data_IF_624136473198
#
_entry.id   IF_624136473198
#
_cell.length_a   1.000
_cell.length_b   1.000
_cell.length_c   1.000
_cell.angle_alpha   90.00
_cell.angle_beta   90.00
_cell.angle_gamma   90.00
#
_symmetry.space_group_name_H-M   'P 1'
#
loop_
_entity.id
_entity.type
_entity.pdbx_description
1 polymer ?
#
# COMPACT_ATOMS: atom_id res chain seq x y z
N UNK A 1 -11.55 12.66 3.59
CA UNK A 1 -10.65 12.56 2.76
C UNK A 1 -10.19 11.37 1.54
N UNK A 2 -10.36 11.61 0.07
CA UNK A 2 -9.73 11.17 -1.05
C UNK A 2 -9.00 10.22 -0.73
N UNK A 3 -9.02 8.57 -0.42
CA UNK A 3 -7.92 8.13 -0.24
C UNK A 3 -7.71 6.78 -1.44
N UNK A 4 -6.30 6.87 -1.82
CA UNK A 4 -6.44 5.51 -2.96
C UNK A 4 -5.52 4.59 -1.77
N UNK A 5 -6.35 2.89 -1.83
CA UNK A 5 -5.66 2.15 -1.26
C UNK A 5 -5.32 0.87 -2.61
N UNK A 6 -3.60 1.03 -2.64
CA UNK A 6 -2.98 0.08 -3.30
C UNK A 6 -3.12 -1.07 -3.20
N UNK A 7 -3.32 -2.28 -3.31
CA UNK A 7 -3.62 -3.44 -2.80
C UNK A 7 -2.65 -4.85 -3.81
N UNK A 8 -1.70 -5.24 -3.37
CA UNK A 8 -0.87 -6.05 -3.96
C UNK A 8 -0.63 -7.01 -4.12
N UNK A 9 -0.10 -8.62 -4.74
CA UNK A 9 -0.49 -10.06 -4.64
C UNK A 9 0.71 -10.71 -3.51
N UNK A 10 -0.72 -10.98 -2.53
CA UNK A 10 -0.14 -11.26 -0.95
C UNK A 10 -0.89 -12.13 -0.09
N UNK A 11 -0.14 -13.05 0.49
CA UNK A 11 -0.88 -14.06 1.02
C UNK A 11 -1.82 -12.40 2.67
N UNK A 12 -1.38 -11.54 2.54
CA UNK A 12 -2.00 -11.02 3.69
C UNK A 12 -2.84 -9.65 2.86
N UNK A 13 -3.51 -9.72 1.67
CA UNK A 13 -4.11 -9.16 0.74
C UNK A 13 -5.20 -9.02 1.57
N UNK A 14 -5.93 -10.10 2.21
CA UNK A 14 -7.01 -10.38 2.62
C UNK A 14 -7.25 -9.13 3.63
N UNK A 15 -5.99 -8.54 4.29
CA UNK A 15 -6.63 -7.02 5.60
C UNK A 15 -6.90 -6.21 4.86
N UNK A 16 -6.69 -5.97 3.63
CA UNK A 16 -7.04 -4.42 2.83
C UNK A 16 -8.45 -4.52 2.73
N UNK A 17 -9.13 -5.95 2.95
CA UNK A 17 -10.83 -5.77 2.86
C UNK A 17 -11.26 -4.83 4.61
N UNK A 18 -10.54 -5.47 5.56
CA UNK A 18 -11.00 -4.39 6.84
C UNK A 18 -10.17 -3.53 6.88
N UNK A 19 -9.03 -2.84 6.52
CA UNK A 19 -8.88 -1.82 6.02
C UNK A 19 -9.50 -0.77 5.29
N UNK A 20 -10.30 -0.96 4.38
CA UNK A 20 -11.29 -0.40 3.19
C UNK A 20 -12.49 -0.22 4.43
N UNK A 21 -12.64 -1.33 5.07
CA UNK A 21 -14.28 -1.20 5.63
C UNK A 21 -13.75 0.09 6.88
N UNK A 22 -12.68 0.03 7.73
CA UNK A 22 -12.09 1.03 8.38
C UNK A 22 -12.00 2.73 8.19
N UNK A 23 -11.46 2.65 6.67
CA UNK A 23 -11.51 3.97 6.28
C UNK A 23 -13.12 4.28 5.68
N UNK A 24 -13.65 3.67 5.18
CA UNK A 24 -14.82 4.40 4.74
C UNK A 24 -16.02 4.30 5.78
N UNK A 25 -16.26 3.44 6.91
CA UNK A 25 -16.77 4.26 8.22
C UNK A 25 -16.26 5.08 8.98
N UNK A 26 -14.61 5.23 8.69
CA UNK A 26 -14.48 6.73 9.15
C UNK A 26 -14.82 8.05 8.24
N UNK A 27 -15.59 7.68 7.46
CA UNK A 27 -15.93 8.90 6.29
C UNK A 27 -15.47 9.55 4.94
N UNK A 28 -14.45 8.60 4.56
CA UNK A 28 -13.46 8.65 3.73
C UNK A 28 -13.84 8.06 2.36
N UNK A 29 -13.63 8.47 1.15
CA UNK A 29 -13.92 8.17 -0.38
C UNK A 29 -12.97 7.12 -0.47
N UNK A 30 -13.17 5.74 -1.07
CA UNK A 30 -12.12 4.71 -0.90
C UNK A 30 -11.87 4.62 -2.34
N UNK A 31 -11.31 4.88 -3.16
CA UNK A 31 -10.62 4.21 -4.70
C UNK A 31 -9.70 2.96 -4.18
N UNK A 32 -9.72 1.45 -4.62
CA UNK A 32 -9.54 0.71 -4.09
C UNK A 32 -8.17 0.23 -5.70
N UNK A 33 -7.39 -0.09 -5.82
CA UNK A 33 -6.39 -0.58 -7.05
C UNK A 33 -5.78 -1.58 -6.82
N UNK A 34 -5.84 -2.63 -7.52
CA UNK A 34 -5.26 -3.78 -7.37
C UNK A 34 -4.01 -4.23 -8.48
N UNK A 35 -2.60 -4.57 -7.80
CA UNK A 35 -1.84 -5.16 -9.35
C UNK A 35 -2.30 -6.06 -9.86
N UNK A 36 -2.20 -6.89 -11.06
CA UNK A 36 -2.25 -7.72 -11.61
C UNK A 36 -2.58 -9.42 -10.50
N UNK A 37 -1.07 -9.11 -9.69
CA UNK A 37 -1.07 -10.14 -9.19
C UNK A 37 -2.08 -10.16 -8.07
N UNK A 38 -2.83 -9.38 -7.51
CA UNK A 38 -3.53 -9.29 -6.56
C UNK A 38 -4.95 -10.20 -6.22
N UNK A 39 -5.58 -10.39 -7.75
CA UNK A 39 -6.34 -10.92 -7.68
C UNK A 39 -6.28 -12.86 -7.81
N UNK A 40 -4.83 -12.61 -7.65
CA UNK A 40 -4.58 -14.51 -7.15
C UNK A 40 -5.03 -14.29 -5.48
N UNK A 41 -5.40 -13.63 -5.26
CA UNK A 41 -5.18 -13.55 -3.39
C UNK A 41 -6.79 -13.19 -2.76
N UNK A 42 -7.14 -12.06 -3.73
CA UNK A 42 -8.78 -12.03 -3.28
C UNK A 42 -9.45 -10.97 -4.18
N UNK A 43 -10.58 -11.72 -4.06
CA UNK A 43 -12.19 -10.96 -4.83
C UNK A 43 -12.17 -9.74 -5.66
N UNK A 44 -12.56 -8.81 -5.95
CA UNK A 44 -12.83 -6.97 -5.95
C UNK A 44 -13.67 -7.12 -5.81
N UNK A 45 -15.12 -8.04 -5.81
CA UNK A 45 -16.23 -7.74 -5.42
C UNK A 45 -16.65 -7.23 -3.82
N UNK A 46 -15.78 -7.77 -3.13
CA UNK A 46 -16.45 -7.48 -1.55
C UNK A 46 -15.36 -6.22 -0.86
N UNK A 47 -14.38 -5.31 -2.02
CA UNK A 47 -14.19 -4.44 -2.02
C UNK A 47 -14.93 -3.07 -2.65
N UNK A 48 -15.82 -3.49 -3.46
CA UNK A 48 -16.22 -2.93 -4.23
C UNK A 48 -17.77 -2.71 -3.30
N UNK A 49 -18.07 -3.44 -2.84
CA UNK A 49 -19.42 -3.65 -1.86
C UNK A 49 -19.15 -2.80 -0.58
N UNK A 50 -17.83 -2.96 -0.47
CA UNK A 50 -17.43 -1.82 0.87
C UNK A 50 -16.97 -0.27 0.86
N UNK A 51 -16.33 0.45 -0.27
CA UNK A 51 -15.57 1.18 -1.27
C UNK A 51 -16.94 2.03 -1.90
N UNK A 52 -18.41 1.18 -2.38
CA UNK A 52 -18.97 1.83 -3.87
C UNK A 52 -18.39 2.28 -5.08
N UNK A 53 -17.04 1.98 -4.90
CA UNK A 53 -16.53 2.32 -6.02
C UNK A 53 -15.84 0.88 -6.68
N UNK A 54 -16.09 1.03 -8.07
CA UNK A 54 -15.21 -0.18 -8.66
C UNK A 54 -13.51 -0.53 -8.42
N UNK A 55 -13.18 -1.73 -8.18
CA UNK A 55 -11.85 -1.85 -8.07
C UNK A 55 -11.24 -1.49 -9.55
N UNK A 56 -10.21 -0.96 -9.56
CA UNK A 56 -9.17 -0.52 -10.86
C UNK A 56 -8.04 -1.80 -10.61
N UNK A 57 -7.33 -2.01 -11.54
CA UNK A 57 -6.75 -3.28 -12.11
C UNK A 57 -5.79 -3.16 -13.18
N UNK A 58 -6.28 -2.06 -14.82
CA UNK A 58 -6.09 -2.86 -15.32
C UNK A 58 -6.40 -1.20 -16.12
N UNK A 59 -5.06 -0.85 -17.19
CA UNK A 59 -5.07 0.65 -17.81
C UNK A 59 -6.31 0.39 -19.03
N UNK A 60 -6.53 -0.87 -19.38
CA UNK A 60 -7.54 -0.71 -20.08
C UNK A 60 -8.87 -1.16 -19.73
N UNK A 61 -9.10 -1.26 -18.68
CA UNK A 61 -11.03 -1.34 -18.07
C UNK A 61 -11.39 0.03 -18.21
N UNK A 62 -10.95 0.57 -18.08
CA UNK A 62 -11.60 2.20 -18.50
C UNK A 62 -11.45 2.32 -19.72
N UNK A 63 -12.00 2.07 -21.25
CA UNK A 63 -12.43 2.52 -22.43
C UNK A 63 -13.32 3.69 -22.69
N UNK A 64 -13.07 4.55 -21.30
CA UNK A 64 -13.72 5.81 -21.09
C UNK A 64 -12.72 6.92 -21.15
N UNK A 65 -11.80 6.89 -20.28
CA UNK A 65 -10.14 7.86 -19.58
C UNK A 65 -9.12 7.23 -19.67
N UNK A 66 -8.49 7.37 -20.91
CA UNK A 66 -7.12 6.86 -21.08
C UNK A 66 -5.66 7.77 -19.99
N UNK A 67 -6.46 8.54 -19.24
CA UNK A 67 -5.54 9.71 -18.35
C UNK A 67 -6.03 9.48 -16.49
N UNK A 68 -7.24 8.58 -16.96
CA UNK A 68 -7.71 7.76 -15.35
C UNK A 68 -6.48 7.82 -14.18
N UNK A 69 -5.52 7.39 -14.51
CA UNK A 69 -3.70 7.28 -13.20
C UNK A 69 -3.67 9.03 -12.85
N UNK A 70 -3.58 9.63 -13.91
CA UNK A 70 -3.21 11.46 -13.40
C UNK A 70 -4.30 11.96 -12.63
N UNK A 71 -5.50 11.78 -13.44
CA UNK A 71 -6.73 12.25 -12.40
C UNK A 71 -6.83 11.76 -11.55
N UNK A 72 -6.75 10.13 -10.60
CA UNK A 72 -6.69 9.88 -9.64
C UNK A 72 -5.53 10.49 -8.51
N UNK A 73 -4.71 10.60 -9.17
CA UNK A 73 -3.47 10.96 -8.49
C UNK A 73 -3.89 12.41 -8.27
N UNK A 74 -4.13 13.30 -8.79
CA UNK A 74 -4.87 14.65 -8.48
C UNK A 74 -5.93 14.94 -7.67
N UNK A 75 -6.72 13.49 -7.84
CA UNK A 75 -7.79 13.47 -6.72
C UNK A 75 -7.52 12.80 -5.30
N UNK A 76 -6.36 12.58 -4.93
CA UNK A 76 -5.76 11.67 -3.68
C UNK A 76 -5.41 12.60 -2.85
N UNK A 77 -6.15 12.67 -1.66
CA UNK A 77 -5.85 13.01 -0.53
C UNK A 77 -4.35 12.33 0.23
N UNK A 78 -4.70 10.93 -0.17
CA UNK A 78 -3.72 10.06 0.08
C UNK A 78 -3.78 8.55 -0.66
N UNK A 79 -2.63 8.30 -0.79
CA UNK A 79 -2.23 6.37 -1.42
C UNK A 79 -1.88 5.82 -0.27
N UNK A 80 -2.21 4.59 -0.31
CA UNK A 80 -1.57 3.70 0.79
C UNK A 80 -2.11 2.50 0.32
N UNK A 81 -0.37 1.79 0.32
CA UNK A 81 -0.21 0.26 -0.33
C UNK A 81 0.10 -0.83 0.38
N UNK A 82 -1.21 -0.98 0.88
CA UNK A 82 -1.19 -2.09 2.14
C UNK A 82 -2.19 -3.93 1.53
N UNK A 83 -1.44 -4.93 1.44
CA UNK A 83 0.37 -5.28 1.84
C UNK A 83 1.12 -4.34 0.37
N UNK A 84 2.36 -4.07 0.94
CA UNK A 84 3.31 -3.60 -0.38
C UNK A 84 4.07 -4.96 -0.16
N UNK A 85 3.89 -6.04 -1.38
CA UNK A 85 5.32 -6.89 -1.30
C UNK A 85 6.52 -6.24 -1.95
N UNK A 86 7.15 -7.06 -1.64
CA UNK A 86 9.17 -6.62 -2.25
C UNK A 86 8.96 -6.71 -3.95
N UNK A 87 8.46 -7.31 -4.84
CA UNK A 87 8.06 -6.83 -6.20
C UNK A 87 7.25 -5.31 -6.55
N UNK A 88 6.66 -5.29 -6.18
CA UNK A 88 5.97 -3.64 -6.03
C UNK A 88 7.00 -2.18 -5.68
N UNK A 89 7.78 -2.94 -4.60
CA UNK A 89 8.37 -2.15 -3.38
C UNK A 89 9.83 -1.82 -4.76
N UNK A 90 10.04 -2.43 -5.36
CA UNK A 90 10.70 -2.61 -6.25
C UNK A 90 10.85 -1.84 -7.66
N UNK A 91 9.46 -2.30 -7.83
CA UNK A 91 9.30 -1.21 -9.15
C UNK A 91 8.90 0.04 -8.81
N UNK A 92 8.31 0.48 -7.56
CA UNK A 92 8.53 2.11 -6.90
C UNK A 92 9.53 2.23 -6.80
N UNK A 93 10.64 1.76 -6.31
CA UNK A 93 11.77 2.38 -6.08
C UNK A 93 12.67 2.52 -7.24
N UNK A 94 12.45 2.03 -8.32
CA UNK A 94 13.01 2.56 -9.79
C UNK A 94 12.33 3.01 -11.11
N UNK A 95 11.14 3.27 -10.55
CA UNK A 95 10.23 3.98 -11.44
C UNK A 95 9.59 3.72 -12.28
N UNK A 96 9.10 2.01 -11.67
CA UNK A 96 8.81 1.17 -12.95
C UNK A 96 7.23 1.53 -13.01
N UNK A 97 6.30 1.67 -14.67
CA UNK A 97 5.03 1.41 -14.36
C UNK A 97 4.85 0.91 -15.66
N UNK A 98 4.64 -0.04 -14.84
CA UNK A 98 4.38 -1.96 -15.95
C UNK A 98 2.75 -2.09 -15.88
N UNK A 99 1.83 -0.84 -14.44
CA UNK A 99 0.59 -1.39 -14.18
C UNK A 99 -0.32 -0.51 -13.55
N UNK A 100 -1.51 -0.17 -13.41
CA UNK A 100 -2.24 0.89 -13.14
C UNK A 100 -1.83 1.42 -11.81
N UNK A 101 -1.62 0.82 -10.56
CA UNK A 101 -1.50 0.72 -9.80
C UNK A 101 0.34 1.94 -9.46
N UNK A 102 1.35 1.47 -10.43
CA UNK A 102 2.88 2.06 -10.21
C UNK A 102 2.74 3.06 -11.11
N UNK A 103 1.93 3.15 -12.08
CA UNK A 103 1.72 4.47 -13.20
C UNK A 103 1.15 5.42 -12.19
N UNK A 104 -0.53 4.96 -11.69
CA UNK A 104 -0.51 5.96 -10.40
C UNK A 104 0.30 6.27 -9.64
N UNK A 105 0.90 5.83 -8.91
CA UNK A 105 2.04 6.17 -7.77
C UNK A 105 3.37 6.99 -8.31
N UNK A 106 3.67 6.92 -9.47
CA UNK A 106 4.87 7.82 -10.35
C UNK A 106 4.18 9.20 -10.35
N UNK A 107 2.81 9.26 -10.95
CA UNK A 107 2.40 10.26 -11.22
C UNK A 107 1.57 11.07 -10.04
N UNK A 108 1.76 10.59 -8.74
CA UNK A 108 1.43 11.16 -7.28
C UNK A 108 2.17 11.89 -6.77
N UNK A 109 2.14 13.13 -6.15
CA UNK A 109 3.18 13.54 -6.03
C UNK A 109 3.95 14.21 -4.67
N UNK A 110 2.79 13.38 -3.53
CA UNK A 110 2.80 13.44 -2.37
C UNK A 110 3.79 12.13 -1.85
N UNK A 111 3.54 11.80 -0.80
CA UNK A 111 4.51 10.72 0.24
C UNK A 111 3.29 9.86 -0.17
N UNK A 112 4.09 8.40 -0.14
CA UNK A 112 3.27 7.28 0.12
C UNK A 112 3.28 6.73 1.02
N UNK A 113 2.25 6.23 1.35
CA UNK A 113 2.14 4.94 2.91
C UNK A 113 2.52 3.81 2.69
N UNK A 114 3.68 3.12 2.62
CA UNK A 114 3.63 1.73 2.40
C UNK A 114 4.12 0.76 3.35
N UNK A 115 2.98 -0.22 3.43
CA UNK A 115 2.62 -1.04 4.66
C UNK A 115 2.90 -2.60 4.27
N UNK A 116 4.49 -2.92 4.39
CA UNK A 116 5.23 -3.93 3.98
C UNK A 116 4.78 -5.46 4.45
N UNK A 117 4.31 -6.53 3.49
CA UNK A 117 4.17 -7.67 3.93
C UNK A 117 5.34 -8.79 2.87
N UNK A 118 5.92 -9.70 3.81
CA UNK A 118 6.69 -10.67 3.03
C UNK A 118 7.36 -11.53 4.08
N UNK A 119 7.49 -12.42 3.97
CA UNK A 119 8.89 -13.64 4.25
C UNK A 119 9.79 -12.94 4.90
N UNK A 120 10.48 -13.26 6.27
CA UNK A 120 11.14 -12.87 6.89
C UNK A 120 12.77 -12.95 6.40
N UNK A 121 13.06 -13.73 5.69
CA UNK A 121 14.21 -13.71 4.75
C UNK A 121 14.29 -13.17 3.53
N UNK A 122 13.12 -12.29 2.88
CA UNK A 122 13.01 -11.78 1.79
C UNK A 122 13.25 -10.44 2.47
N UNK A 123 12.58 -9.95 3.52
CA UNK A 123 12.72 -8.58 4.29
C UNK A 123 14.11 -8.50 4.44
N UNK A 124 14.90 -9.49 5.00
CA UNK A 124 16.37 -9.51 5.41
C UNK A 124 17.19 -9.06 4.58
N UNK A 125 16.74 -9.32 2.87
CA UNK A 125 17.49 -9.44 1.97
C UNK A 125 17.92 -8.41 1.40
N UNK A 126 19.11 -7.78 0.93
CA UNK A 126 20.17 -6.72 0.74
C UNK A 126 19.45 -6.14 -0.25
N UNK A 127 18.77 -6.38 -1.68
CA UNK A 127 18.21 -5.72 -2.48
C UNK A 127 16.46 -4.80 -1.68
N UNK A 128 15.89 -5.88 -1.11
CA UNK A 128 14.71 -5.60 -0.54
C UNK A 128 15.19 -4.23 0.87
N UNK A 129 16.31 -4.25 1.24
CA UNK A 129 16.64 -3.13 2.09
C UNK A 129 17.02 -1.86 1.48
N UNK A 130 18.07 -2.46 0.31
CA UNK A 130 18.45 -1.04 -0.32
C UNK A 130 17.52 -0.19 -0.85
N UNK A 131 16.22 -0.88 -1.47
CA UNK A 131 14.81 -0.47 -2.07
C UNK A 131 14.42 0.12 -0.59
N UNK A 132 14.46 -0.45 0.40
CA UNK A 132 13.47 0.23 1.00
C UNK A 132 14.37 1.96 1.87
N UNK A 133 15.16 1.81 2.04
CA UNK A 133 16.33 2.98 2.08
C UNK A 133 16.33 3.98 0.61
N UNK A 134 15.68 3.67 -0.26
CA UNK A 134 15.43 4.31 -1.61
C UNK A 134 14.27 5.05 -1.03
N UNK A 135 13.17 4.12 -1.13
CA UNK A 135 11.74 4.78 -0.70
C UNK A 135 12.11 5.50 0.30
N UNK A 136 12.56 5.61 1.52
CA UNK A 136 12.66 6.64 2.98
C UNK A 136 13.54 7.67 2.40
N UNK A 137 14.32 7.21 1.67
CA UNK A 137 15.14 8.76 1.30
C UNK A 137 14.42 9.47 0.26
N UNK A 138 13.57 9.32 -0.71
CA UNK A 138 12.41 9.90 -1.27
C UNK A 138 11.54 10.14 -0.27
N UNK A 139 11.20 10.05 0.79
CA UNK A 139 9.64 10.54 1.57
C UNK A 139 9.06 9.74 1.92
N UNK A 140 9.20 8.99 1.26
CA UNK A 140 7.75 7.81 1.69
C UNK A 140 7.73 7.50 2.77
N UNK A 141 6.62 7.08 3.25
CA UNK A 141 5.96 6.73 4.99
C UNK A 141 6.24 5.27 4.74
N UNK A 142 7.02 4.42 5.01
CA UNK A 142 7.44 3.14 5.16
C UNK A 142 6.55 2.73 7.07
N UNK A 143 5.37 1.72 6.65
CA UNK A 143 4.51 1.30 7.99
C UNK A 143 5.48 -0.23 7.69
N UNK A 144 6.44 -0.30 8.63
CA UNK A 144 7.66 -1.22 9.23
C UNK A 144 6.44 -2.17 9.44
N UNK A 145 6.96 -4.11 8.68
CA UNK A 145 6.35 -4.80 9.07
C UNK A 145 6.47 -5.53 10.86
N UNK A 146 5.16 -5.84 11.15
CA UNK A 146 5.37 -6.27 12.86
C UNK A 146 5.68 -8.07 12.51
N UNK A 147 6.77 -8.21 13.90
CA UNK A 147 7.35 -9.73 14.30
C UNK A 147 5.87 -10.32 14.35
N UNK A 148 6.11 -12.11 14.18
CA UNK A 148 5.14 -12.75 14.49
C UNK A 148 4.91 -13.71 13.76
N UNK A 149 4.07 -15.06 13.68
CA UNK A 149 3.99 -15.93 13.04
C UNK A 149 3.51 -15.63 11.55
N UNK A 150 4.38 -15.99 10.40
CA UNK A 150 4.59 -16.32 9.27
C UNK A 150 3.68 -16.89 8.55
N UNK A 151 3.04 -16.88 7.12
CA UNK A 151 2.52 -17.59 6.26
C UNK A 151 3.03 -18.87 6.15
N UNK A 152 4.58 -18.77 6.08
CA UNK A 152 5.59 -20.20 5.87
C UNK A 152 5.44 -20.61 7.58
N UNK A 153 4.87 -20.61 8.55
CA UNK A 153 4.84 -21.66 9.70
C UNK A 153 5.85 -21.13 10.43
N UNK A 154 7.24 -20.14 10.52
CA UNK A 154 7.68 -19.16 11.19
C UNK A 154 7.65 -18.58 11.90
N UNK A 155 8.53 -17.93 12.93
CA UNK A 155 8.40 -16.47 13.91
C UNK A 155 9.22 -15.67 12.82
N UNK A 156 8.94 -14.54 12.40
CA UNK A 156 9.85 -13.60 11.93
C UNK A 156 9.35 -12.08 11.88
N UNK A 157 9.97 -11.02 11.05
CA UNK A 157 9.87 -10.10 11.15
C UNK A 157 9.76 -10.15 9.47
N UNK A 158 8.50 -9.57 9.01
CA UNK A 158 7.56 -9.55 7.73
C UNK A 158 6.15 -9.59 7.53
N UNK A 159 5.70 -9.54 9.38
CA UNK A 159 4.18 -9.75 8.70
C UNK A 159 3.69 -8.27 8.69
N UNK A 160 2.28 -8.55 8.38
CA UNK A 160 2.01 -6.95 7.71
C UNK A 160 1.17 -6.39 8.85
N UNK A 161 1.36 -5.31 9.84
CA UNK A 161 0.87 -4.90 10.67
C UNK A 161 -0.93 -5.21 10.10
N UNK A 162 -1.77 -4.69 11.45
CA UNK A 162 -2.58 -5.08 11.87
C UNK A 162 -3.84 -3.84 10.96
N UNK A 163 -5.08 -4.17 10.22
CA UNK A 163 -5.36 -2.91 9.64
C UNK A 163 -5.75 -2.10 10.56
N UNK A 164 -6.32 -1.93 11.73
CA UNK A 164 -6.55 -0.96 12.69
C UNK A 164 -4.71 -0.01 12.79
N UNK A 165 -3.61 -0.57 13.31
CA UNK A 165 -2.67 -0.11 13.27
C UNK A 165 -2.26 0.77 12.10
N UNK A 166 -2.83 -0.03 10.62
CA UNK A 166 -1.97 0.66 9.44
C UNK A 166 -2.97 2.09 9.04
N UNK A 167 -4.52 1.67 9.35
CA UNK A 167 -5.42 3.16 10.00
C UNK A 167 -5.13 4.14 10.75
N UNK A 168 -4.45 3.99 11.86
CA UNK A 168 -3.93 5.01 13.23
C UNK A 168 -2.68 5.33 12.59
N UNK A 169 -1.79 4.57 11.94
CA UNK A 169 -0.43 5.77 11.67
C UNK A 169 -1.10 6.11 9.91
N UNK A 170 -1.64 6.16 9.43
CA UNK A 170 -2.25 6.68 8.17
C UNK A 170 -3.28 8.34 8.66
N UNK A 171 -3.98 7.85 9.71
CA UNK A 171 -4.78 9.12 9.55
C UNK A 171 -5.23 9.84 10.83
N UNK A 172 -4.48 9.05 12.19
CA UNK A 172 -4.14 9.65 13.44
C UNK A 172 -2.90 10.83 13.51
N UNK A 173 -3.06 12.20 14.00
CA UNK A 173 -2.02 12.82 14.00
C UNK A 173 -0.98 12.21 15.50
N UNK A 174 -0.04 11.51 14.81
CA UNK A 174 0.82 11.33 15.51
C UNK A 174 1.65 12.62 16.18
N UNK A 175 1.00 13.10 17.88
CA UNK A 175 2.55 14.07 18.22
C UNK A 175 3.54 13.85 17.71
N UNK A 176 3.72 15.09 16.91
CA UNK A 176 5.64 14.88 16.47
C UNK A 176 6.58 14.61 17.84
N UNK A 177 6.75 13.86 17.68
CA UNK A 177 7.65 13.23 19.09
C UNK A 177 8.88 12.35 18.55
N UNK A 178 9.20 11.50 17.33
CA UNK A 178 9.63 10.46 17.27
C UNK A 178 10.95 10.74 16.26
N UNK A 179 10.53 11.69 15.68
CA UNK A 179 11.83 11.82 14.86
C UNK A 179 13.07 12.86 15.14
N UNK A 180 13.43 13.00 16.06
CA UNK A 180 14.52 13.70 16.80
C UNK A 180 14.95 14.26 17.83
N UNK A 181 15.59 13.22 18.81
CA UNK A 181 17.00 13.28 19.55
C UNK A 181 17.59 12.13 19.47
N UNK A 182 18.55 12.51 19.27
CA UNK A 182 19.93 11.83 19.18
C UNK A 182 20.38 11.70 20.82
N UNK A 183 20.26 10.35 21.13
CA UNK A 183 20.89 10.60 21.93
C UNK A 183 22.29 9.75 21.74
N UNK A 184 23.34 10.50 22.74
CA UNK A 184 24.77 10.45 22.73
C UNK A 184 25.10 9.19 23.46
#
# INVERSE_FOLDING_TARGET
>A
MNVILGVTGGVAAYKALTLTSLMVKAGHEVQVVFTPNANAFVEKLPFEALSGRRVLDSHFDQQSDPIAHIRLADWADKVIIAPLTANTMAKLAYGMADNFLTTLALAYDDSLYLALAMNDQMYANVYVQENLMRLKREGHIILAPSSGLLACGHTGQGRLLEPEEIYSLCFEETKKDYFGKNVL
#
